data_IF_537370478093
#
_entry.id   IF_537370478093
#
_cell.length_a   1.000
_cell.length_b   1.000
_cell.length_c   1.000
_cell.angle_alpha   90.00
_cell.angle_beta   90.00
_cell.angle_gamma   90.00
#
_symmetry.space_group_name_H-M   'P 1'
#
loop_
_entity.id
_entity.type
_entity.pdbx_description
1 polymer ?
#
# COMPACT_ATOMS: atom_id res chain seq x y z
N UNK A 1 -15.47 -0.29 11.79
CA UNK A 1 -15.72 0.84 11.36
C UNK A 1 -13.88 1.08 10.97
N UNK A 2 -14.10 1.77 9.25
CA UNK A 2 -13.09 2.28 8.48
C UNK A 2 -12.94 3.96 9.05
N UNK A 3 -11.53 4.29 9.82
CA UNK A 3 -11.14 5.11 10.11
C UNK A 3 -11.22 6.35 8.78
N UNK A 4 -10.90 7.57 8.63
CA UNK A 4 -10.99 8.58 7.47
C UNK A 4 -9.36 7.92 7.48
N UNK A 5 -8.30 8.50 5.96
CA UNK A 5 -7.42 7.91 5.29
C UNK A 5 -6.47 8.95 5.76
N UNK A 6 -4.81 8.11 6.76
CA UNK A 6 -4.18 9.45 6.80
C UNK A 6 -2.85 9.17 5.68
N UNK A 7 -2.59 10.06 5.49
CA UNK A 7 -0.94 10.70 4.61
C UNK A 7 0.29 9.62 5.96
N UNK A 8 1.10 8.95 5.29
CA UNK A 8 2.18 8.54 5.87
C UNK A 8 3.37 8.85 5.35
N UNK A 9 3.35 9.64 4.32
CA UNK A 9 4.78 9.79 3.38
C UNK A 9 4.30 10.65 1.87
N UNK A 10 5.11 11.64 1.59
CA UNK A 10 5.05 12.18 0.42
C UNK A 10 6.36 12.54 -0.22
N UNK A 11 6.33 11.81 -1.38
CA UNK A 11 7.75 11.76 -2.27
C UNK A 11 7.43 12.17 -3.57
N UNK A 12 8.79 12.02 -4.16
CA UNK A 12 8.48 12.15 -5.37
C UNK A 12 8.30 10.99 -6.36
N UNK A 13 8.32 10.97 -7.91
CA UNK A 13 7.69 10.29 -8.93
C UNK A 13 8.54 8.87 -9.16
N UNK A 14 9.47 8.68 -8.51
CA UNK A 14 10.04 7.34 -8.16
C UNK A 14 10.21 6.62 -7.32
N UNK A 15 10.20 6.82 -5.93
CA UNK A 15 10.35 6.30 -4.60
C UNK A 15 9.68 7.30 -3.67
N UNK A 16 8.27 6.98 -2.81
CA UNK A 16 8.39 6.98 -1.77
C UNK A 16 9.04 5.51 -0.96
N UNK A 17 9.68 5.59 -0.69
CA UNK A 17 10.72 4.70 0.24
C UNK A 17 10.16 4.71 1.75
N UNK A 18 8.61 4.64 1.70
CA UNK A 18 8.09 4.49 2.92
C UNK A 18 8.74 3.47 3.71
N UNK A 19 9.50 3.80 4.59
CA UNK A 19 10.09 2.29 5.82
C UNK A 19 9.12 1.43 6.14
N UNK A 20 8.87 0.33 6.41
CA UNK A 20 7.66 -0.25 7.36
C UNK A 20 7.14 0.36 8.34
N UNK A 21 8.18 1.19 9.34
CA UNK A 21 8.18 1.57 10.39
C UNK A 21 7.03 2.59 10.58
N UNK A 22 7.28 3.56 9.81
CA UNK A 22 6.35 4.92 9.51
C UNK A 22 5.15 4.28 8.76
N UNK A 23 5.08 3.48 8.08
CA UNK A 23 3.65 2.94 7.54
C UNK A 23 2.92 2.38 8.24
N UNK A 24 3.35 1.39 9.33
CA UNK A 24 2.77 1.10 10.39
C UNK A 24 2.36 1.72 11.70
N UNK A 25 3.00 3.07 11.73
CA UNK A 25 3.09 3.92 13.31
C UNK A 25 1.38 4.30 12.98
N UNK A 26 1.06 4.89 12.04
CA UNK A 26 -0.70 5.39 12.49
C UNK A 26 -1.11 4.00 12.77
N UNK A 27 -0.78 2.90 12.23
CA UNK A 27 -2.01 1.34 12.45
C UNK A 27 -1.80 1.15 13.77
N UNK A 28 -0.81 1.48 14.12
CA UNK A 28 -0.25 1.11 15.91
C UNK A 28 -1.15 2.29 16.59
N UNK A 29 -0.86 3.36 16.41
CA UNK A 29 -1.48 4.27 16.96
C UNK A 29 -3.17 4.41 17.23
N UNK A 30 -3.67 3.96 16.50
CA UNK A 30 -4.96 3.94 16.32
C UNK A 30 -5.71 2.66 16.22
N UNK A 31 -5.28 1.78 17.12
CA UNK A 31 -4.99 0.11 17.68
C UNK A 31 -6.24 -0.88 16.44
N UNK A 32 -5.13 -0.29 15.11
CA UNK A 32 -5.77 -0.94 13.33
C UNK A 32 -5.73 -2.45 14.01
N UNK A 33 -6.59 -3.31 13.86
CA UNK A 33 -6.67 -4.89 13.48
C UNK A 33 -5.79 -5.12 12.33
N UNK A 34 -6.18 -4.14 10.89
CA UNK A 34 -6.14 -4.38 9.71
C UNK A 34 -5.94 -2.70 9.08
N UNK A 35 -4.91 -2.84 7.98
CA UNK A 35 -4.64 -1.71 7.43
C UNK A 35 -4.95 -2.16 5.63
N UNK A 36 -4.79 -0.70 4.84
CA UNK A 36 -4.66 -1.03 3.57
C UNK A 36 -3.62 0.12 3.25
N UNK A 37 -2.70 0.06 2.27
CA UNK A 37 -1.60 1.08 1.68
C UNK A 37 -2.33 1.49 0.44
N UNK A 38 -2.64 2.88 0.36
CA UNK A 38 -2.18 2.96 -1.33
C UNK A 38 -1.35 4.19 -1.49
N UNK A 39 -0.33 4.18 -1.86
CA UNK A 39 0.14 5.34 -2.38
C UNK A 39 -0.54 5.30 -4.38
N UNK A 40 -0.03 6.81 -4.58
CA UNK A 40 -0.21 7.18 -6.01
C UNK A 40 0.74 6.95 -6.74
N UNK A 41 1.16 6.67 -8.25
CA UNK A 41 1.95 6.82 -8.89
C UNK A 41 1.52 8.42 -9.85
N UNK A 42 2.77 9.21 -9.31
CA UNK A 42 2.45 10.49 -10.29
C UNK A 42 2.37 10.57 -11.72
N UNK A 43 2.98 9.55 -12.59
CA UNK A 43 3.27 9.13 -13.76
C UNK A 43 1.81 8.67 -14.41
N UNK A 44 0.71 8.27 -13.22
CA UNK A 44 -0.70 8.34 -13.65
C UNK A 44 -1.14 6.44 -14.49
N UNK A 45 0.36 6.06 -14.41
CA UNK A 45 0.32 4.42 -14.44
C UNK A 45 0.46 3.81 -13.35
N UNK A 46 -0.98 3.33 -12.71
CA UNK A 46 -1.04 2.35 -11.56
C UNK A 46 -0.10 0.80 -11.38
N UNK A 47 0.68 0.55 -13.22
CA UNK A 47 1.46 -0.87 -13.06
C UNK A 47 2.66 -0.78 -11.90
N UNK A 48 2.11 -2.04 -10.86
CA UNK A 48 3.27 -1.79 -10.09
C UNK A 48 4.83 -2.17 -10.63
N UNK A 49 5.58 -1.63 -9.95
CA UNK A 49 7.25 -1.98 -10.09
C UNK A 49 7.83 -3.08 -9.32
N UNK A 50 9.08 -3.81 -9.62
CA UNK A 50 9.50 -4.56 -8.92
C UNK A 50 9.81 -4.07 -7.09
N UNK A 51 9.79 -2.53 -7.21
CA UNK A 51 10.07 -1.99 -5.98
C UNK A 51 8.73 -2.12 -5.18
N UNK A 52 7.77 -1.58 -5.63
CA UNK A 52 6.81 -1.68 -4.87
C UNK A 52 6.24 -3.43 -4.50
N UNK A 53 6.29 -4.28 -5.30
CA UNK A 53 6.34 -5.83 -4.63
C UNK A 53 7.07 -5.63 -3.70
N UNK A 54 8.49 -5.73 -3.81
CA UNK A 54 9.25 -5.84 -2.91
C UNK A 54 9.28 -4.98 -1.50
N UNK A 55 9.04 -3.58 -1.52
CA UNK A 55 8.31 -2.98 -0.15
C UNK A 55 6.94 -3.33 0.51
N UNK A 56 5.82 -4.00 -0.32
CA UNK A 56 4.92 -4.40 -0.19
C UNK A 56 5.48 -5.79 0.93
N UNK A 57 5.55 -6.70 0.67
CA UNK A 57 5.87 -7.84 1.27
C UNK A 57 6.81 -7.84 2.92
N UNK A 58 7.94 -6.76 2.48
CA UNK A 58 8.51 -6.40 4.02
C UNK A 58 7.54 -5.50 4.65
N UNK A 59 6.31 -4.90 4.10
CA UNK A 59 5.21 -4.09 4.90
C UNK A 59 4.60 -5.53 5.73
N UNK A 60 4.18 -6.32 4.63
CA UNK A 60 3.14 -7.63 5.01
C UNK A 60 3.70 -8.21 6.03
N UNK A 61 4.94 -8.61 6.03
CA UNK A 61 5.76 -9.75 7.16
C UNK A 61 5.81 -8.66 8.70
N UNK A 62 6.12 -7.22 8.29
CA UNK A 62 6.48 -6.70 9.51
C UNK A 62 4.80 -6.11 10.25
N UNK A 63 3.89 -6.27 9.63
CA UNK A 63 2.28 -5.77 9.85
C UNK A 63 1.84 -7.30 10.86
N UNK A 64 2.28 -8.83 10.27
CA UNK A 64 2.03 -9.65 10.49
C UNK A 64 2.63 -10.17 12.24
N UNK A 65 4.32 -9.35 12.29
CA UNK A 65 4.22 -9.47 13.22
C UNK A 65 3.93 -8.57 14.69
N UNK A 66 3.21 -7.73 14.35
CA UNK A 66 2.98 -6.36 15.21
C UNK A 66 1.78 -6.72 15.50
N UNK A 67 0.65 -8.03 14.54
CA UNK A 67 -0.69 -8.38 14.89
C UNK A 67 -1.73 -7.42 13.61
N UNK A 68 -0.89 -6.89 13.02
CA UNK A 68 -1.95 -5.88 12.41
C UNK A 68 -1.75 -6.64 10.58
N UNK A 69 -3.30 -7.11 10.10
CA UNK A 69 -3.22 -7.47 9.05
C UNK A 69 -3.21 -6.62 7.54
N UNK A 70 -2.27 -6.47 6.73
CA UNK A 70 -2.19 -5.83 5.78
C UNK A 70 -2.94 -6.88 4.46
N UNK A 71 -4.74 -5.61 4.11
CA UNK A 71 -5.21 -6.31 3.35
C UNK A 71 -4.65 -6.46 1.95
N UNK A 72 -4.49 -5.45 1.44
CA UNK A 72 -3.78 -5.13 0.69
C UNK A 72 -2.70 -3.59 0.44
N UNK A 73 -2.38 -3.89 -0.83
CA UNK A 73 -1.82 -2.58 -1.32
C UNK A 73 -2.26 -2.73 -2.98
N UNK A 74 -3.40 -1.22 -2.88
CA UNK A 74 -3.71 -0.93 -3.86
C UNK A 74 -2.81 0.50 -4.63
N UNK A 75 -2.31 0.37 -5.68
CA UNK A 75 -1.75 1.28 -6.48
C UNK A 75 -2.72 2.31 -7.22
N UNK A 76 -2.32 3.35 -6.91
CA UNK A 76 -3.33 4.62 -7.74
C UNK A 76 -2.89 5.09 -8.93
N UNK A 77 -3.53 5.41 -9.91
CA UNK A 77 -3.16 6.26 -11.32
C UNK A 77 -4.37 6.43 -11.42
N UNK A 78 -4.48 6.82 -13.12
CA UNK A 78 -5.39 7.76 -13.75
C UNK A 78 -6.31 6.44 -14.77
N UNK A 79 -7.63 6.62 -14.39
CA UNK A 79 -8.17 5.68 -15.49
C UNK A 79 -8.29 6.14 -16.69
N UNK A 80 -8.41 4.69 -17.38
CA UNK A 80 -8.29 5.11 -18.91
C UNK A 80 -9.16 4.45 -19.78
N UNK A 81 -10.41 5.06 -20.17
CA UNK A 81 -11.49 4.43 -20.98
C UNK A 81 -12.16 3.66 -19.56
N UNK A 82 -12.32 2.07 -20.65
CA UNK A 82 -13.02 1.43 -19.26
C UNK A 82 -12.23 0.81 -17.89
N UNK A 83 -10.77 1.36 -18.10
CA UNK A 83 -9.60 0.54 -17.21
C UNK A 83 -10.11 1.09 -15.76
N UNK A 84 -10.16 0.84 -14.27
CA UNK A 84 -9.86 1.56 -13.41
C UNK A 84 -8.37 2.02 -12.97
N UNK A 85 -8.84 3.77 -12.45
CA UNK A 85 -7.31 3.96 -12.18
C UNK A 85 -6.80 3.71 -10.96
N UNK A 86 -6.44 2.15 -10.69
CA UNK A 86 -5.89 1.60 -9.64
C UNK A 86 -5.39 0.01 -10.34
N UNK A 87 -4.88 -0.31 -9.09
CA UNK A 87 -4.36 -2.12 -9.07
C UNK A 87 -4.22 -2.55 -7.62
N UNK A 88 -4.48 -3.50 -7.50
CA UNK A 88 -4.49 -4.29 -6.31
C UNK A 88 -3.97 -5.44 -6.66
N UNK A 89 -2.64 -5.27 -5.71
CA UNK A 89 -1.58 -6.17 -5.58
C UNK A 89 -2.16 -7.43 -5.26
N UNK A 90 -3.30 -7.87 -4.25
CA UNK A 90 -3.74 -8.75 -4.13
C UNK A 90 -4.93 -9.36 -4.99
N UNK A 91 -5.47 -8.48 -5.94
CA UNK A 91 -6.16 -8.93 -6.88
C UNK A 91 -5.36 -9.87 -8.03
N UNK A 92 -4.33 -8.78 -8.36
CA UNK A 92 -3.42 -9.79 -9.75
C UNK A 92 -2.30 -10.56 -8.75
N UNK A 93 -2.73 -11.49 -7.25
CA UNK A 93 -1.75 -12.80 -7.28
C UNK A 93 0.08 -12.33 -6.71
N UNK A 94 0.19 -10.78 -6.95
CA UNK A 94 1.58 -10.53 -6.86
C UNK A 94 2.46 -10.57 -5.42
N UNK A 95 1.37 -10.76 -4.37
CA UNK A 95 1.76 -10.38 -2.93
C UNK A 95 1.15 -11.29 -2.43
N UNK A 96 1.34 -12.30 -1.52
CA UNK A 96 0.48 -13.40 -0.60
C UNK A 96 0.46 -12.64 0.62
N UNK A 97 -0.83 -12.02 0.70
CA UNK A 97 -1.16 -11.19 2.01
C UNK A 97 -1.96 -12.58 2.68
N UNK A 98 -1.76 -12.37 4.29
CA UNK A 98 -2.49 -13.39 5.26
C UNK A 98 -3.59 -12.84 6.33
#
# INVERSE_FOLDING_TARGET
>A
LMEQPFEVSKGTADSSLANPREVLMPAIRHNAVSMIIAPNHPSGDPTPSSADVRVTRQIAEAAKLMGIRLLDHVILGQPRGSQPGYISLRQQGLVVFD
#
